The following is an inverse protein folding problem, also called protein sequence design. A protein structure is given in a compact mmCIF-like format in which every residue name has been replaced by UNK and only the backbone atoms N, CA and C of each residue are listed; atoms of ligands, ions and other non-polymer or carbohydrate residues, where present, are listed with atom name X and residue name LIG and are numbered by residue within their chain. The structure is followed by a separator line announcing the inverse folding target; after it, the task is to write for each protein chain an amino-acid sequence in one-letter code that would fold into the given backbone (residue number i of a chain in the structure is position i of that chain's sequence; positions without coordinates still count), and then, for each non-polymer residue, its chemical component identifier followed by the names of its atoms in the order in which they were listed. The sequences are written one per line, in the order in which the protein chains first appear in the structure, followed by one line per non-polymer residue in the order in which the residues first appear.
data_IF_445637004387
#
_entry.id   IF_445637004387
#
_cell.length_a   1.000
_cell.length_b   1.000
_cell.length_c   1.000
_cell.angle_alpha   90.00
_cell.angle_beta   90.00
_cell.angle_gamma   90.00
#
_symmetry.space_group_name_H-M   'P 1'
#
loop_
_entity.id
_entity.type
_entity.pdbx_description
1 polymer ?
#
# COMPACT_ATOMS: atom_id res chain seq x y z
N UNK A 1 -14.44 -2.40 -23.92
CA UNK A 1 -14.13 -3.75 -23.56
C UNK A 1 -14.75 -4.14 -22.33
N UNK A 2 -15.63 -5.20 -22.80
CA UNK A 2 -16.32 -6.19 -21.15
C UNK A 2 -15.05 -6.19 -20.08
N UNK A 3 -15.35 -6.09 -19.61
CA UNK A 3 -14.50 -6.51 -17.99
C UNK A 3 -14.41 -8.08 -17.68
N UNK A 4 -12.76 -8.29 -17.64
CA UNK A 4 -12.27 -9.59 -17.51
C UNK A 4 -12.18 -9.48 -16.12
N UNK A 5 -12.34 -11.18 -16.21
CA UNK A 5 -12.44 -11.94 -14.78
C UNK A 5 -11.18 -11.67 -13.96
N UNK A 6 -10.18 -11.22 -14.26
CA UNK A 6 -8.68 -10.47 -13.71
C UNK A 6 -9.05 -9.13 -13.76
N UNK A 7 -9.58 -7.95 -14.04
CA UNK A 7 -9.68 -6.66 -13.96
C UNK A 7 -10.84 -6.38 -12.91
N UNK A 8 -11.56 -7.82 -12.45
CA UNK A 8 -12.55 -7.24 -11.65
C UNK A 8 -11.71 -7.80 -10.42
N UNK A 9 -10.99 -9.31 -9.99
CA UNK A 9 -9.91 -9.44 -8.75
C UNK A 9 -8.85 -8.48 -8.45
N UNK A 10 -8.31 -7.65 -9.18
CA UNK A 10 -7.88 -6.42 -9.20
C UNK A 10 -8.10 -5.75 -8.36
N UNK A 11 -9.12 -5.08 -9.54
CA UNK A 11 -10.35 -3.95 -8.36
C UNK A 11 -10.98 -4.12 -7.17
N UNK A 12 -11.76 -5.51 -6.80
CA UNK A 12 -11.55 -5.61 -5.48
C UNK A 12 -11.09 -5.95 -4.71
N UNK A 13 -9.69 -6.39 -4.80
CA UNK A 13 -8.84 -6.45 -4.36
C UNK A 13 -7.84 -5.01 -3.78
N UNK A 14 -7.70 -3.76 -4.63
CA UNK A 14 -7.77 -3.04 -4.80
C UNK A 14 -8.64 -1.95 -3.71
N UNK A 15 -9.99 -2.04 -3.56
CA UNK A 15 -10.70 -1.77 -3.28
C UNK A 15 -10.90 -1.94 -1.37
N UNK A 16 -10.76 -3.30 -1.42
CA UNK A 16 -10.08 -4.18 -0.09
C UNK A 16 -8.96 -3.50 0.64
N UNK A 17 -7.69 -3.24 -0.02
CA UNK A 17 -6.74 -2.87 0.24
C UNK A 17 -7.03 -1.45 0.90
N UNK A 18 -7.67 -0.83 0.25
CA UNK A 18 -8.12 0.69 0.80
C UNK A 18 -8.98 0.83 2.13
N UNK A 19 -9.94 0.04 2.15
CA UNK A 19 -11.00 -0.03 2.92
C UNK A 19 -9.90 -0.53 4.44
N UNK A 20 -9.19 -1.23 4.49
CA UNK A 20 -8.26 -2.02 5.61
C UNK A 20 -7.45 -1.01 6.17
N UNK A 21 -6.37 -0.24 4.64
CA UNK A 21 -6.03 0.89 4.74
C UNK A 21 -6.74 1.97 6.04
N UNK A 22 -7.69 2.16 5.60
CA UNK A 22 -8.65 3.30 6.54
C UNK A 22 -8.54 2.99 7.85
N UNK A 23 -9.33 1.75 8.17
CA UNK A 23 -9.31 0.99 9.25
C UNK A 23 -8.13 0.83 9.89
N UNK A 24 -6.96 0.29 9.75
CA UNK A 24 -5.77 0.25 10.48
C UNK A 24 -5.35 2.22 10.63
N UNK A 25 -5.60 3.23 10.08
CA UNK A 25 -5.33 3.72 10.16
C UNK A 25 -6.20 5.02 11.42
N UNK A 26 -7.08 4.69 11.54
CA UNK A 26 -8.06 5.21 12.65
C UNK A 26 -8.22 4.33 13.81
N UNK A 27 -7.08 2.90 13.90
CA UNK A 27 -6.96 2.08 15.45
C UNK A 27 -5.59 2.74 15.79
N UNK A 28 -6.21 3.03 17.37
CA UNK A 28 -5.64 3.50 18.15
C UNK A 28 -4.66 2.79 19.42
N UNK A 29 -4.37 1.17 18.94
CA UNK A 29 -3.55 0.49 19.54
C UNK A 29 -2.05 0.62 19.61
N UNK A 30 -1.33 0.81 18.43
CA UNK A 30 -0.15 1.16 18.69
C UNK A 30 -0.14 2.20 17.18
N UNK A 31 -0.65 3.57 17.32
CA UNK A 31 -0.67 4.24 16.39
C UNK A 31 0.90 4.34 15.30
N UNK A 32 1.88 4.32 15.77
CA UNK A 32 2.86 4.23 14.56
C UNK A 32 3.13 2.95 13.56
N UNK A 33 2.90 1.72 14.18
CA UNK A 33 3.03 0.25 13.68
C UNK A 33 1.59 0.03 12.63
N UNK A 34 0.27 0.90 12.85
CA UNK A 34 -0.70 0.78 12.57
C UNK A 34 -0.72 1.43 11.08
N UNK A 35 0.00 3.02 11.41
CA UNK A 35 0.13 3.73 10.21
C UNK A 35 1.07 3.78 9.22
N UNK A 36 1.61 2.72 9.48
CA UNK A 36 2.94 2.13 8.57
C UNK A 36 2.71 1.13 8.26
N UNK A 37 1.78 0.34 8.32
CA UNK A 37 0.62 -0.88 7.76
C UNK A 37 -0.18 -0.43 7.01
N UNK A 38 -1.28 0.66 7.65
CA UNK A 38 -2.18 1.34 6.44
C UNK A 38 -1.42 1.82 5.19
N UNK A 39 -0.27 2.30 5.25
CA UNK A 39 0.62 3.51 4.15
C UNK A 39 0.95 1.95 3.11
N UNK A 40 1.68 0.81 4.15
CA UNK A 40 1.71 -0.46 2.71
C UNK A 40 0.50 -1.03 2.43
N UNK A 41 -0.10 -0.93 3.25
CA UNK A 41 -1.90 -1.71 2.26
C UNK A 41 -2.24 -0.87 1.29
N UNK A 42 -1.95 0.56 1.53
CA UNK A 42 -3.07 1.69 0.41
C UNK A 42 -1.90 1.87 -0.67
N UNK A 43 -0.66 1.43 -0.62
CA UNK A 43 0.47 1.48 -2.20
C UNK A 43 0.06 -0.19 -2.81
N UNK A 44 0.53 -1.34 -1.82
CA UNK A 44 -0.33 -2.15 -2.48
C UNK A 44 -1.69 -2.07 -3.13
N UNK A 45 -2.74 -1.05 -3.09
CA UNK A 45 -4.15 -1.29 -3.61
C UNK A 45 -4.05 -0.39 -4.51
N UNK A 46 -3.17 0.29 -4.49
CA UNK A 46 -2.99 1.59 -5.77
C UNK A 46 -2.04 0.98 -7.00
N UNK A 47 -1.07 -0.13 -6.27
CA UNK A 47 -0.05 -0.75 -7.54
C UNK A 47 -1.43 -1.96 -8.32
N UNK A 48 -2.27 -2.27 -7.36
CA UNK A 48 -3.49 -3.49 -8.16
C UNK A 48 -4.67 -2.54 -8.86
N UNK A 49 -4.83 -1.36 -8.54
CA UNK A 49 -5.57 -0.23 -9.34
C UNK A 49 -4.84 -0.16 -10.42
N UNK A 50 -3.62 0.61 -10.32
CA UNK A 50 -3.01 0.62 -11.53
C UNK A 50 -2.72 -0.91 -12.56
N UNK A 51 -2.45 -1.44 -12.29
CA UNK A 51 -2.86 -2.89 -13.09
C UNK A 51 -4.11 -2.83 -13.93
N UNK A 52 -5.21 -2.91 -12.55
CA UNK A 52 -6.60 -3.37 -13.11
C UNK A 52 -6.98 -2.19 -14.66
N UNK A 53 -6.33 -0.97 -14.28
CA UNK A 53 -6.75 0.79 -15.23
C UNK A 53 -5.66 -0.25 -16.39
N UNK A 54 -4.42 -0.40 -16.55
CA UNK A 54 -3.94 -0.80 -17.86
C UNK A 54 -4.07 -1.61 -18.36
N UNK A 55 -4.82 -2.88 -17.86
CA UNK A 55 -5.28 -4.03 -18.34
C UNK A 55 -6.69 -3.90 -19.05
N UNK A 56 -7.39 -2.93 -18.44
CA UNK A 56 -9.18 -2.04 -18.98
C UNK A 56 -8.73 -1.57 -20.39
N UNK A 57 -7.82 -0.62 -20.08
CA UNK A 57 -8.23 0.75 -21.40
C UNK A 57 -6.73 0.25 -22.32
N UNK A 58 -5.31 -0.69 -22.17
CA UNK A 58 -4.60 -0.59 -22.58
C UNK A 58 -3.41 0.52 -23.80
N UNK A 59 -4.02 1.76 -22.49
CA UNK A 59 -3.51 2.80 -22.85
C UNK A 59 -2.06 3.78 -22.68
N UNK A 60 -1.40 3.54 -23.52
CA UNK A 60 0.61 4.22 -23.71
C UNK A 60 0.52 5.07 -22.03
N UNK A 61 -0.86 5.69 -22.22
CA UNK A 61 -0.69 6.73 -20.96
C UNK A 61 -0.51 6.34 -19.40
N UNK A 62 -0.88 5.04 -19.26
CA UNK A 62 -0.57 4.10 -17.81
C UNK A 62 0.50 3.80 -17.44
N UNK A 63 1.63 3.70 -19.45
CA UNK A 63 3.11 2.78 -18.79
C UNK A 63 3.71 4.07 -17.78
N UNK A 64 3.44 5.17 -17.73
CA UNK A 64 4.72 5.76 -16.84
C UNK A 64 4.19 6.16 -15.15
N UNK A 65 2.71 5.32 -14.74
CA UNK A 65 2.11 4.94 -13.59
C UNK A 65 2.62 3.90 -12.94
N UNK A 66 2.53 2.93 -14.14
CA UNK A 66 2.86 1.47 -14.33
C UNK A 66 5.08 1.36 -14.14
N UNK A 67 5.29 2.09 -14.51
CA UNK A 67 6.75 1.97 -14.25
C UNK A 67 7.02 2.35 -12.65
N UNK A 68 6.34 3.65 -12.44
CA UNK A 68 5.83 3.75 -11.35
C UNK A 68 6.00 2.64 -9.89
N UNK A 69 4.94 1.86 -10.20
CA UNK A 69 4.11 0.78 -9.18
C UNK A 69 5.38 0.12 -9.30
N UNK A 70 6.07 -0.53 -10.55
CA UNK A 70 6.67 -1.36 -10.70
C UNK A 70 8.35 -1.49 -9.42
N UNK A 71 8.85 -0.45 -9.18
CA UNK A 71 9.35 -0.16 -7.90
C UNK A 71 8.77 -0.41 -6.56
N UNK A 72 7.20 -0.30 -6.48
CA UNK A 72 7.18 -0.56 -4.90
C UNK A 72 7.69 -2.05 -4.70
N UNK A 73 8.04 -3.04 -5.30
CA UNK A 73 8.60 -4.03 -4.55
C UNK A 73 9.83 -3.97 -3.99
N UNK A 74 10.47 -2.70 -4.42
CA UNK A 74 12.18 -2.46 -3.19
C UNK A 74 11.09 -1.41 -2.12
N UNK A 75 10.04 -0.65 -2.47
CA UNK A 75 9.52 0.02 -1.08
C UNK A 75 9.25 -1.34 -0.06
N UNK A 76 8.17 -2.20 -0.72
CA UNK A 76 7.76 -3.13 0.22
C UNK A 76 8.73 -3.77 1.46
N UNK A 77 9.82 -4.24 1.05
CA UNK A 77 11.31 -4.37 1.80
C UNK A 77 11.33 -3.39 2.94
N UNK A 78 11.99 -2.46 2.50
CA UNK A 78 12.29 -1.22 3.40
C UNK A 78 11.11 -0.75 4.02
N UNK A 79 9.74 -1.15 3.96
CA UNK A 79 8.72 -0.74 4.79
C UNK A 79 8.30 -1.74 5.75
N UNK A 80 8.54 -2.98 5.17
CA UNK A 80 8.91 -4.23 6.20
C UNK A 80 9.78 -4.25 7.28
N UNK A 81 11.15 -3.74 6.81
CA UNK A 81 11.71 -3.67 7.84
C UNK A 81 11.38 -2.25 9.54
N UNK A 82 11.25 -1.52 8.80
CA UNK A 82 10.35 0.06 9.50
C UNK A 82 9.37 -0.64 9.94
N UNK A 83 8.28 -1.45 9.73
CA UNK A 83 7.35 -2.05 10.25
C UNK A 83 7.83 -3.07 11.60
N UNK A 84 8.62 -4.16 11.10
CA UNK A 84 9.20 -4.93 11.91
C UNK A 84 9.91 -3.98 12.84
N UNK A 85 10.20 -3.34 12.91
CA UNK A 85 11.60 -2.18 14.05
C UNK A 85 10.55 -1.58 14.89
N UNK A 86 9.61 -0.85 14.19
CA UNK A 86 8.45 0.06 14.64
C UNK A 86 7.86 -1.10 15.99
N UNK A 87 7.40 -2.11 15.60
CA UNK A 87 7.22 -3.42 16.60
C UNK A 87 7.59 -4.00 17.51
N UNK A 88 9.04 -4.12 17.14
CA UNK A 88 9.83 -4.50 18.27
C UNK A 88 10.59 -3.49 18.96
N UNK A 89 10.85 -2.18 18.69
CA UNK A 89 11.54 -1.17 19.52
C UNK A 89 10.68 -0.72 20.50
N UNK A 90 9.54 -0.72 20.28
CA UNK A 90 8.17 -0.01 20.95
C UNK A 90 8.67 1.76 20.86
N UNK A 91 9.32 2.34 20.03
CA UNK A 91 9.61 3.82 20.14
C UNK A 91 8.87 3.94 18.68
N UNK A 92 7.84 4.70 18.67
CA UNK A 92 7.27 5.46 17.89
C UNK A 92 8.56 6.26 16.66
N UNK A 93 8.56 6.73 15.30
CA UNK A 93 9.01 7.03 14.33
C UNK A 93 9.68 8.34 14.89
N UNK A 94 9.85 9.16 15.90
CA UNK A 94 10.18 10.24 16.54
C UNK A 94 11.29 9.94 17.73
N UNK A 95 12.11 10.00 17.60
CA UNK A 95 13.51 9.78 18.77
C UNK A 95 12.48 10.83 19.76
N UNK A 96 11.79 10.75 20.97
CA UNK A 96 11.59 11.42 21.36
C UNK A 96 13.38 11.41 22.71
N UNK A 97 14.00 12.87 22.21
CA UNK A 97 15.13 13.46 23.29
C UNK A 97 14.81 12.71 25.07
N UNK A 98 15.36 11.84 25.58
CA UNK A 98 15.46 12.19 27.20
C UNK A 98 16.24 13.49 27.76
N UNK A 99 15.30 13.45 28.54
CA UNK A 99 16.52 14.74 29.22
C UNK A 99 16.94 14.54 30.41
#
# INVERSE_FOLDING_TARGET
MPLTPWTFVYFAAAVQAALLGVALWRRPANRAADRLLAVWVALAGADLAVKALYWHLLSPEWFRAYRLVALFPFLYGSLFYLYVRALTQGRGLVQKPVP
#
